data_IF_879254334823
#
_entry.id   IF_879254334823
#
_cell.length_a   1.000
_cell.length_b   1.000
_cell.length_c   1.000
_cell.angle_alpha   90.00
_cell.angle_beta   90.00
_cell.angle_gamma   90.00
#
_symmetry.space_group_name_H-M   'P 1'
#
loop_
_entity.id
_entity.type
_entity.pdbx_description
1 polymer ?
#
# COMPACT_ATOMS: atom_id res chain seq x y z
N UNK A 1 14.03 48.29 -22.61
CA UNK A 1 15.05 47.76 -21.44
C UNK A 1 14.66 46.70 -21.83
N UNK A 2 15.34 45.55 -22.09
CA UNK A 2 14.84 44.08 -22.05
C UNK A 2 15.56 43.52 -20.77
N UNK A 3 15.04 43.06 -19.79
CA UNK A 3 16.13 42.69 -18.37
C UNK A 3 15.63 40.86 -19.23
N UNK A 4 16.45 40.40 -20.28
CA UNK A 4 16.97 39.16 -20.63
C UNK A 4 18.36 39.35 -20.28
N UNK A 5 18.53 37.96 -19.47
CA UNK A 5 19.90 37.24 -18.70
C UNK A 5 20.50 37.96 -17.75
N UNK A 6 19.91 36.93 -16.33
CA UNK A 6 20.89 36.56 -16.25
C UNK A 6 20.95 34.96 -15.69
N UNK A 7 22.12 34.66 -16.76
CA UNK A 7 22.71 33.14 -17.21
C UNK A 7 23.24 32.54 -15.66
N UNK A 8 22.75 31.52 -14.85
CA UNK A 8 23.57 31.05 -13.55
C UNK A 8 24.09 29.87 -14.39
N UNK A 9 25.23 29.73 -14.50
CA UNK A 9 26.38 28.67 -14.61
C UNK A 9 26.38 27.81 -13.69
N UNK A 10 25.74 26.54 -13.78
CA UNK A 10 25.90 25.68 -13.38
C UNK A 10 27.22 24.95 -12.56
N UNK A 11 27.41 24.73 -11.24
CA UNK A 11 28.16 24.50 -11.06
C UNK A 11 28.34 22.24 -11.08
N UNK A 12 28.83 22.03 -11.54
CA UNK A 12 29.53 20.31 -11.24
C UNK A 12 28.53 19.38 -11.62
N UNK A 13 28.66 18.51 -12.71
CA UNK A 13 28.29 17.13 -12.59
C UNK A 13 28.79 15.97 -11.87
N UNK A 14 28.83 16.12 -10.64
CA UNK A 14 29.49 14.97 -10.49
C UNK A 14 28.79 13.80 -10.09
N UNK A 15 28.89 12.54 -11.20
CA UNK A 15 28.82 11.68 -10.96
C UNK A 15 28.69 10.29 -10.24
N UNK A 16 27.59 10.06 -9.14
CA UNK A 16 26.98 8.71 -8.91
C UNK A 16 26.74 7.64 -9.85
N UNK A 17 27.71 7.15 -10.01
CA UNK A 17 26.62 5.46 -11.07
C UNK A 17 25.73 4.81 -9.96
N UNK A 18 24.50 5.29 -10.32
CA UNK A 18 23.54 4.76 -9.45
C UNK A 18 23.61 3.36 -9.99
N UNK A 19 23.82 2.49 -9.29
CA UNK A 19 24.64 0.85 -9.43
C UNK A 19 22.58 0.92 -10.10
N UNK A 20 23.07 0.14 -11.27
CA UNK A 20 21.55 -0.34 -11.69
C UNK A 20 21.05 -1.80 -11.58
N UNK A 21 20.47 -1.73 -10.36
CA UNK A 21 19.86 -2.37 -9.57
C UNK A 21 19.19 -3.45 -10.79
N UNK A 22 19.77 -4.82 -10.91
CA UNK A 22 19.45 -5.82 -11.65
C UNK A 22 17.62 -5.54 -12.14
N UNK A 23 17.47 -5.19 -13.21
CA UNK A 23 16.02 -5.24 -13.60
C UNK A 23 15.48 -6.28 -13.08
N UNK A 24 14.47 -6.50 -12.03
CA UNK A 24 13.45 -7.42 -11.53
C UNK A 24 12.73 -7.50 -12.78
N UNK A 25 12.49 -8.71 -13.38
CA UNK A 25 11.57 -8.71 -14.81
C UNK A 25 10.22 -7.83 -14.38
N UNK A 26 9.84 -6.05 -14.65
CA UNK A 26 8.85 -5.32 -14.69
C UNK A 26 7.99 -6.23 -14.91
N UNK A 27 7.21 -6.16 -14.08
CA UNK A 27 5.47 -7.00 -14.19
C UNK A 27 4.76 -5.67 -15.17
N UNK A 28 4.53 -5.92 -16.46
CA UNK A 28 4.48 -4.98 -17.46
C UNK A 28 3.47 -4.02 -16.70
N UNK A 29 3.08 -2.79 -16.54
CA UNK A 29 2.08 -2.38 -16.03
C UNK A 29 0.82 -2.24 -17.24
N UNK A 30 1.03 -2.86 -18.68
CA UNK A 30 0.20 -3.29 -18.96
C UNK A 30 -0.74 -4.54 -18.49
N UNK A 31 -0.68 -5.77 -17.84
CA UNK A 31 -1.32 -6.79 -17.21
C UNK A 31 -1.87 -6.61 -16.35
N UNK A 32 -1.97 -5.20 -16.02
CA UNK A 32 -2.52 -4.76 -14.43
C UNK A 32 -3.87 -4.52 -14.50
N UNK A 33 -5.10 -5.61 -14.09
CA UNK A 33 -6.27 -5.51 -13.83
C UNK A 33 -7.04 -4.14 -13.95
N UNK A 34 -6.48 -3.14 -13.29
CA UNK A 34 -6.85 -1.48 -13.38
C UNK A 34 -7.11 -1.23 -14.85
N UNK A 35 -6.11 -1.36 -15.82
CA UNK A 35 -5.96 -1.08 -17.58
C UNK A 35 -7.09 -1.46 -17.92
N UNK A 36 -7.33 -2.61 -17.73
CA UNK A 36 -8.78 -3.60 -18.51
C UNK A 36 -10.11 -2.70 -17.59
N UNK A 37 -10.31 -2.10 -16.33
CA UNK A 37 -11.30 -1.31 -15.85
C UNK A 37 -11.54 -0.06 -16.39
N UNK A 38 -10.60 0.48 -17.30
CA UNK A 38 -10.96 1.70 -17.78
C UNK A 38 -12.18 1.64 -18.33
N UNK A 39 -12.98 3.02 -18.09
CA UNK A 39 -14.39 3.25 -18.36
C UNK A 39 -15.44 2.28 -17.95
N UNK A 40 -15.04 1.62 -16.91
CA UNK A 40 -16.38 1.12 -16.08
C UNK A 40 -16.33 1.63 -15.05
N UNK A 41 -17.90 2.25 -14.65
CA UNK A 41 -18.11 3.27 -13.72
C UNK A 41 -17.36 2.62 -12.35
N UNK A 42 -17.40 1.99 -11.65
CA UNK A 42 -17.05 1.39 -10.50
C UNK A 42 -15.53 1.23 -10.29
N UNK A 43 -15.16 0.74 -11.89
CA UNK A 43 -13.50 0.05 -11.79
C UNK A 43 -13.39 -1.88 -10.81
N UNK A 44 -14.89 -2.22 -10.86
CA UNK A 44 -14.79 -3.41 -9.90
C UNK A 44 -15.20 -3.98 -8.76
N UNK A 45 -15.37 -2.36 -7.99
CA UNK A 45 -15.51 -2.77 -6.87
C UNK A 45 -17.00 -2.64 -5.98
N UNK A 46 -17.89 -2.69 -7.17
CA UNK A 46 -19.30 -2.33 -7.15
C UNK A 46 -19.78 -0.81 -6.75
N UNK A 47 -21.11 -1.12 -7.33
CA UNK A 47 -21.60 0.43 -7.78
C UNK A 47 -22.21 1.35 -5.92
N UNK A 48 -22.82 0.30 -5.63
CA UNK A 48 -23.74 0.72 -4.09
C UNK A 48 -22.56 0.94 -2.98
N UNK A 49 -21.88 -0.20 -2.68
CA UNK A 49 -20.36 0.46 -1.81
C UNK A 49 -19.14 0.24 -2.46
N UNK A 50 -19.32 1.74 -2.18
CA UNK A 50 -18.12 3.05 -2.39
C UNK A 50 -16.36 2.43 -1.90
N UNK A 51 -15.57 2.18 -2.80
CA UNK A 51 -14.16 1.56 -2.26
C UNK A 51 -13.76 2.62 -1.48
N UNK A 52 -14.19 2.67 -0.08
CA UNK A 52 -13.40 3.51 1.00
C UNK A 52 -12.33 2.96 1.29
N UNK A 53 -11.51 3.86 2.19
CA UNK A 53 -10.03 4.01 2.46
C UNK A 53 -9.90 2.92 3.66
N UNK A 54 -10.80 2.84 4.80
CA UNK A 54 -10.47 2.04 5.55
C UNK A 54 -11.84 1.52 6.16
N UNK A 55 -12.57 1.14 5.47
CA UNK A 55 -14.46 0.81 5.92
C UNK A 55 -14.25 0.04 7.54
N UNK A 56 -13.06 -0.63 8.01
CA UNK A 56 -13.40 -1.43 9.18
C UNK A 56 -12.00 -1.20 10.37
N UNK A 57 -11.42 -0.02 9.85
CA UNK A 57 -10.68 0.52 10.79
C UNK A 57 -9.14 0.15 9.62
N UNK A 58 -7.64 0.36 10.47
CA UNK A 58 -6.41 0.32 9.64
C UNK A 58 -5.83 -0.98 10.64
N UNK A 59 -4.91 -1.91 9.74
CA UNK A 59 -4.36 -3.40 10.26
C UNK A 59 -5.35 -4.03 11.09
N UNK A 60 -4.65 -4.62 12.06
CA UNK A 60 -5.95 -5.70 13.13
C UNK A 60 -6.56 -4.83 13.87
N UNK A 61 -7.06 -3.94 14.11
CA UNK A 61 -8.36 -2.98 14.56
C UNK A 61 -9.30 -3.86 14.73
N UNK A 62 -9.62 -3.78 15.70
CA UNK A 62 -11.12 -4.21 15.99
C UNK A 62 -11.03 -6.01 16.17
N UNK A 63 -9.80 -6.46 16.33
CA UNK A 63 -9.90 -8.06 16.19
C UNK A 63 -11.00 -8.75 17.28
N UNK A 64 -11.28 -7.99 18.59
CA UNK A 64 -11.55 -8.79 19.56
C UNK A 64 -13.10 -7.43 20.15
N UNK A 65 -13.44 -6.88 18.82
CA UNK A 65 -15.13 -6.05 19.03
C UNK A 65 -15.60 -6.63 17.58
N UNK A 66 -15.47 -6.23 16.39
CA UNK A 66 -16.14 -6.43 15.19
C UNK A 66 -15.53 -7.41 14.27
N UNK A 67 -14.30 -7.51 14.08
CA UNK A 67 -13.44 -8.41 14.08
C UNK A 67 -13.43 -9.96 14.35
N UNK A 68 -14.08 -9.94 15.20
CA UNK A 68 -13.75 -11.29 16.30
C UNK A 68 -13.93 -12.27 15.75
N UNK A 69 -14.96 -13.55 14.64
CA UNK A 69 -15.14 -13.86 13.67
C UNK A 69 -13.47 -14.50 12.78
N UNK A 70 -13.21 -13.26 12.31
CA UNK A 70 -12.03 -13.38 11.52
C UNK A 70 -10.47 -13.58 12.22
N UNK A 71 -10.69 -13.20 13.61
CA UNK A 71 -9.31 -13.84 14.74
C UNK A 71 -9.92 -15.00 15.14
N UNK A 72 -10.88 -15.51 15.50
CA UNK A 72 -10.59 -16.40 15.98
C UNK A 72 -10.38 -17.98 14.58
N UNK A 73 -10.86 -17.79 13.73
CA UNK A 73 -11.39 -18.84 12.62
C UNK A 73 -9.63 -18.98 12.01
N UNK A 74 -8.93 -17.93 11.88
CA UNK A 74 -7.61 -18.09 11.41
C UNK A 74 -6.65 -18.94 12.20
N UNK A 75 -6.35 -19.71 11.92
CA UNK A 75 -4.71 -20.06 12.91
C UNK A 75 -3.79 -19.56 12.89
N UNK A 76 -3.81 -18.50 13.66
CA UNK A 76 -2.93 -17.68 13.96
C UNK A 76 -2.58 -16.98 15.51
N UNK A 77 -1.55 -17.19 16.27
CA UNK A 77 -1.54 -16.91 17.69
C UNK A 77 -1.21 -15.57 18.05
N UNK A 78 -2.39 -15.23 17.68
CA UNK A 78 -2.56 -13.38 18.37
C UNK A 78 -3.20 -13.09 19.17
N UNK A 79 -3.25 -13.67 20.15
CA UNK A 79 -3.80 -14.01 21.82
C UNK A 79 -3.86 -15.04 22.53
N UNK A 80 -2.88 -15.35 23.07
CA UNK A 80 -2.65 -16.02 23.72
C UNK A 80 -1.40 -16.37 24.60
N UNK A 81 -1.10 -14.99 25.45
CA UNK A 81 -0.34 -15.07 26.56
C UNK A 81 -1.20 -15.01 27.86
N UNK A 82 -0.19 -15.93 28.92
CA UNK A 82 -1.11 -16.23 30.45
C UNK A 82 -2.79 -16.40 30.68
N UNK A 83 -2.72 -17.57 30.90
CA UNK A 83 -4.18 -18.49 31.73
C UNK A 83 -3.17 -19.88 31.76
N UNK A 84 -1.87 -20.04 33.10
CA UNK A 84 -1.58 -21.46 33.33
C UNK A 84 -0.95 -21.05 34.57
N UNK A 85 -0.49 -20.14 35.51
CA UNK A 85 0.01 -19.74 36.66
C UNK A 85 -1.64 -19.51 37.64
N UNK A 86 -1.49 -20.09 38.31
CA UNK A 86 -3.30 -19.74 39.85
C UNK A 86 -4.04 -20.40 39.01
N UNK A 87 -3.92 -22.18 38.96
CA UNK A 87 -4.87 -22.94 40.33
C UNK A 87 -3.86 -23.42 40.95
N UNK A 88 -4.19 -23.19 42.59
CA UNK A 88 -3.66 -23.33 43.61
C UNK A 88 -2.48 -24.33 44.15
#
# INVERSE_FOLDING_TARGET
MDCSRRRNPNPNPQGGRRRRGKARSAMTTRFKKNRKMRGHVSAGHGRIGKHRKHPGGRGNAGGMHHHRIFVRQIPSRVFRESENEVFS
#
